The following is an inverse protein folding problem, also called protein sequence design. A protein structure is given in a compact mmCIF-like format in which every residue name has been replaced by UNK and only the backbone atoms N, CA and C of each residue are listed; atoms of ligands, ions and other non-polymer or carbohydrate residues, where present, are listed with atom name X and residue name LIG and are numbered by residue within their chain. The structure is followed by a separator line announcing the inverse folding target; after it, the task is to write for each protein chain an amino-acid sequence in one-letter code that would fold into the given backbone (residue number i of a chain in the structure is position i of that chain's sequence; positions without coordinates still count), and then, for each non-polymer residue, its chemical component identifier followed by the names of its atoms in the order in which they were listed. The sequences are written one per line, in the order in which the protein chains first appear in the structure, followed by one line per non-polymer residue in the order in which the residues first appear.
data_IF_618119741809
#
_entry.id   IF_618119741809
#
_cell.length_a   1.000
_cell.length_b   1.000
_cell.length_c   1.000
_cell.angle_alpha   90.00
_cell.angle_beta   90.00
_cell.angle_gamma   90.00
#
_symmetry.space_group_name_H-M   'P 1'
#
loop_
_entity.id
_entity.type
_entity.pdbx_description
1 polymer ?
#
# COMPACT_ATOMS: atom_id res chain seq x y z
N UNK A 1 -5.18 -14.20 -41.67
CA UNK A 1 -6.66 -14.30 -41.16
C UNK A 1 -7.27 -15.76 -41.75
N UNK A 2 -6.96 -16.49 -40.74
CA UNK A 2 -8.05 -17.47 -40.14
C UNK A 2 -8.06 -17.97 -38.52
N UNK A 3 -9.89 -17.08 -38.73
CA UNK A 3 -9.95 -17.06 -37.56
C UNK A 3 -10.46 -18.15 -36.96
N UNK A 4 -10.10 -18.58 -35.24
CA UNK A 4 -10.45 -20.28 -34.91
C UNK A 4 -11.70 -19.66 -33.52
N UNK A 5 -12.87 -19.84 -33.66
CA UNK A 5 -13.78 -19.48 -32.88
C UNK A 5 -13.99 -20.78 -32.05
N UNK A 6 -13.31 -21.12 -31.18
CA UNK A 6 -13.92 -22.49 -30.34
C UNK A 6 -15.00 -22.30 -29.10
N UNK A 7 -16.38 -22.28 -30.05
CA UNK A 7 -17.63 -22.64 -29.46
C UNK A 7 -17.39 -22.61 -27.69
N UNK A 8 -18.15 -21.46 -27.12
CA UNK A 8 -19.42 -22.21 -25.49
C UNK A 8 -19.69 -22.73 -25.54
N UNK A 9 -19.90 -23.86 -24.55
CA UNK A 9 -20.68 -24.78 -23.69
C UNK A 9 -20.81 -24.58 -22.52
N UNK A 10 -22.57 -23.91 -22.57
CA UNK A 10 -22.80 -24.10 -21.56
C UNK A 10 -23.43 -25.04 -21.00
N UNK A 11 -23.47 -25.50 -19.84
CA UNK A 11 -24.25 -27.10 -19.13
C UNK A 11 -24.83 -26.54 -17.93
N UNK A 12 -26.44 -25.86 -18.64
CA UNK A 12 -27.00 -26.06 -17.56
C UNK A 12 -27.39 -27.54 -16.29
N UNK A 13 -27.00 -27.50 -15.33
CA UNK A 13 -27.59 -28.64 -14.49
C UNK A 13 -28.04 -27.84 -13.82
N UNK A 14 -30.03 -28.43 -13.30
CA UNK A 14 -30.92 -27.73 -12.54
C UNK A 14 -31.47 -28.90 -11.57
N UNK A 15 -31.31 -28.92 -10.81
CA UNK A 15 -31.94 -29.58 -9.37
C UNK A 15 -31.20 -29.73 -8.47
N UNK A 16 -31.43 -29.51 -7.12
CA UNK A 16 -32.96 -29.09 -5.99
C UNK A 16 -32.88 -29.48 -4.53
N UNK A 17 -33.29 -28.51 -3.64
CA UNK A 17 -33.16 -29.17 -2.36
C UNK A 17 -33.42 -28.26 -1.28
N UNK A 18 -34.31 -28.11 -1.28
CA UNK A 18 -35.05 -27.66 -0.28
C UNK A 18 -35.10 -28.33 1.45
N UNK A 19 -34.81 -27.49 1.88
CA UNK A 19 -34.89 -27.85 3.34
C UNK A 19 -34.99 -27.13 4.20
N UNK A 20 -36.27 -26.80 4.94
CA UNK A 20 -36.81 -25.81 6.07
C UNK A 20 -36.38 -26.65 7.09
N UNK A 21 -35.10 -26.28 8.64
CA UNK A 21 -35.37 -26.55 9.17
C UNK A 21 -35.70 -25.22 10.38
N UNK A 22 -36.77 -25.33 10.75
CA UNK A 22 -37.22 -24.60 12.20
C UNK A 22 -37.19 -25.38 13.28
N UNK A 23 -36.80 -24.94 14.01
CA UNK A 23 -37.52 -25.33 16.00
C UNK A 23 -36.11 -26.08 16.76
N UNK A 24 -35.60 -24.92 17.47
CA UNK A 24 -35.68 -25.08 19.28
C UNK A 24 -36.16 -23.40 19.76
N UNK A 25 -36.99 -23.03 20.07
CA UNK A 25 -37.43 -22.17 20.81
C UNK A 25 -37.37 -22.42 22.17
N UNK A 26 -36.05 -22.03 23.51
CA UNK A 26 -36.46 -22.26 24.39
C UNK A 26 -36.38 -20.92 24.76
N UNK A 27 -37.87 -20.94 25.82
CA UNK A 27 -38.34 -19.34 26.52
C UNK A 27 -37.94 -19.41 27.71
N UNK A 28 -38.41 -18.22 27.91
CA UNK A 28 -37.75 -17.40 29.64
C UNK A 28 -36.81 -18.00 30.66
N UNK A 29 -36.10 -17.20 30.56
CA UNK A 29 -36.64 -15.91 31.90
C UNK A 29 -35.24 -14.72 32.13
N UNK A 30 -36.20 -13.77 32.32
CA UNK A 30 -35.05 -13.01 33.78
C UNK A 30 -34.38 -11.63 32.71
N UNK A 31 -35.14 -10.33 33.61
CA UNK A 31 -34.51 -9.08 33.29
C UNK A 31 -34.06 -8.75 34.56
N UNK A 32 -32.72 -8.62 34.38
CA UNK A 32 -31.71 -7.55 35.60
C UNK A 32 -30.65 -7.10 35.21
N UNK A 33 -30.80 -5.66 35.00
CA UNK A 33 -30.50 -4.03 35.02
C UNK A 33 -28.88 -4.56 35.63
N UNK A 34 -27.75 -3.62 34.92
CA UNK A 34 -27.07 -2.68 35.34
C UNK A 34 -26.13 -3.20 36.67
N UNK A 35 -24.23 -3.05 36.75
CA UNK A 35 -23.69 -2.31 37.29
C UNK A 35 -22.85 -3.82 38.49
N UNK A 36 -22.19 -3.38 38.50
CA UNK A 36 -20.48 -3.04 39.73
C UNK A 36 -19.52 -3.84 39.12
N UNK A 37 -18.55 -2.50 39.18
CA UNK A 37 -16.97 -2.48 38.95
C UNK A 37 -16.21 -3.31 40.10
N UNK A 38 -14.88 -4.31 39.96
CA UNK A 38 -14.02 -3.97 40.53
C UNK A 38 -13.67 -5.38 41.24
N UNK A 39 -12.37 -6.00 39.95
CA UNK A 39 -11.05 -5.95 40.69
C UNK A 39 -10.49 -7.64 41.23
N UNK A 40 -9.39 -7.82 41.08
CA UNK A 40 -8.11 -8.81 41.73
C UNK A 40 -8.56 -10.00 41.34
N UNK A 41 -7.39 -10.90 41.16
CA UNK A 41 -6.00 -10.55 41.39
C UNK A 41 -5.35 -11.63 40.41
N UNK A 42 -4.73 -11.54 39.57
CA UNK A 42 -3.56 -12.10 39.24
C UNK A 42 -2.34 -12.89 40.37
N UNK A 43 -2.52 -14.10 40.00
CA UNK A 43 -1.53 -14.51 40.50
C UNK A 43 -0.78 -15.46 39.77
N UNK A 44 0.68 -15.69 39.55
CA UNK A 44 1.29 -16.32 39.79
C UNK A 44 2.69 -16.12 40.22
N UNK A 45 3.38 -16.30 41.64
CA UNK A 45 4.93 -15.63 42.31
C UNK A 45 6.05 -16.24 40.90
N UNK A 46 6.96 -15.51 41.72
CA UNK A 46 8.77 -15.88 41.20
C UNK A 46 9.03 -17.02 41.73
N UNK A 47 10.47 -17.06 41.65
CA UNK A 47 11.26 -18.16 42.24
C UNK A 47 12.05 -18.88 41.34
N UNK A 48 13.52 -18.81 41.50
CA UNK A 48 14.42 -17.78 41.89
C UNK A 48 15.74 -18.69 41.52
N UNK A 49 17.17 -18.37 41.15
CA UNK A 49 18.01 -18.85 41.15
C UNK A 49 18.96 -18.96 39.63
N UNK A 50 19.74 -17.63 39.03
CA UNK A 50 20.77 -17.20 39.57
C UNK A 50 22.26 -18.31 39.23
N UNK A 51 23.19 -16.88 39.28
CA UNK A 51 24.68 -17.43 38.49
C UNK A 51 24.97 -17.52 36.78
N UNK A 52 25.72 -17.03 36.68
CA UNK A 52 27.31 -16.20 36.86
C UNK A 52 28.04 -15.79 35.68
N UNK A 53 28.62 -14.95 35.39
CA UNK A 53 29.71 -15.02 34.98
C UNK A 53 30.09 -13.14 34.25
N UNK A 54 30.64 -12.60 35.14
CA UNK A 54 32.01 -11.39 34.40
C UNK A 54 32.81 -11.94 33.28
N UNK A 55 32.82 -10.39 32.49
CA UNK A 55 34.08 -10.22 32.64
C UNK A 55 34.13 -8.67 31.56
N UNK A 56 34.86 -8.25 32.23
CA UNK A 56 35.13 -6.27 31.73
C UNK A 56 36.61 -6.05 30.71
N UNK A 57 36.55 -5.80 29.74
CA UNK A 57 37.77 -4.89 29.57
C UNK A 57 37.92 -3.51 29.44
N UNK A 58 38.28 -2.92 30.39
CA UNK A 58 38.74 -1.30 30.38
C UNK A 58 39.34 -1.27 29.57
N UNK A 59 39.61 0.45 29.20
CA UNK A 59 40.58 1.19 29.16
C UNK A 59 40.77 1.65 27.46
N UNK A 60 41.26 2.89 26.65
CA UNK A 60 41.87 3.99 27.67
C UNK A 60 41.92 5.17 26.85
N UNK A 61 41.68 6.25 26.94
CA UNK A 61 42.25 7.54 27.44
C UNK A 61 43.03 8.40 26.07
N UNK A 62 42.90 9.48 26.27
CA UNK A 62 44.27 10.83 25.89
C UNK A 62 43.30 10.92 24.26
N UNK A 63 43.22 12.93 24.69
CA UNK A 63 44.11 13.94 25.26
C UNK A 63 44.03 15.23 24.40
N UNK A 64 44.01 16.40 25.10
CA UNK A 64 43.62 17.58 24.31
C UNK A 64 45.02 17.78 23.22
N UNK A 65 44.76 19.23 23.40
CA UNK A 65 45.34 20.70 22.66
C UNK A 65 44.91 21.24 21.90
N UNK A 66 45.14 23.15 22.52
CA UNK A 66 44.34 23.97 21.78
C UNK A 66 45.60 24.49 21.15
N UNK A 67 45.02 25.78 20.58
CA UNK A 67 45.49 26.90 20.17
C UNK A 67 46.48 26.48 18.11
N UNK A 68 46.22 27.49 17.39
CA UNK A 68 46.53 28.98 17.21
C UNK A 68 46.09 29.22 15.72
N UNK A 69 45.43 30.49 15.87
CA UNK A 69 45.68 32.13 15.44
C UNK A 69 46.76 31.39 14.14
N UNK A 70 46.48 32.62 13.65
CA UNK A 70 46.17 33.58 12.86
C UNK A 70 46.74 33.50 10.98
N UNK A 71 45.77 33.96 10.06
CA UNK A 71 46.12 35.19 9.36
C UNK A 71 45.18 35.23 8.88
N UNK A 72 44.69 36.88 8.40
CA UNK A 72 43.85 37.69 7.56
C UNK A 72 44.50 38.09 6.46
N UNK A 73 44.30 38.33 5.06
CA UNK A 73 43.72 39.24 4.27
C UNK A 73 43.03 39.44 2.82
N UNK A 74 41.89 40.29 3.78
CA UNK A 74 41.16 41.73 2.20
C UNK A 74 40.95 40.66 1.35
N UNK A 75 39.50 41.07 0.24
CA UNK A 75 38.39 41.78 0.77
C UNK A 75 37.55 41.96 -0.37
N UNK A 76 36.35 42.60 -0.31
CA UNK A 76 35.67 42.96 -1.05
C UNK A 76 34.02 42.39 -1.88
N UNK A 77 33.05 42.40 -0.56
CA UNK A 77 32.21 43.08 -0.72
C UNK A 77 31.31 42.93 -2.17
N UNK A 78 30.00 42.46 -2.12
CA UNK A 78 29.04 43.10 -3.16
C UNK A 78 28.28 41.84 -3.16
N UNK A 79 27.28 41.55 -1.99
CA UNK A 79 26.51 42.79 -1.51
C UNK A 79 24.85 42.10 -1.84
N UNK A 80 24.34 41.50 -1.20
CA UNK A 80 22.37 41.61 -0.86
C UNK A 80 22.13 40.53 -2.32
N UNK A 81 21.01 39.82 -2.45
CA UNK A 81 20.27 39.39 -0.63
C UNK A 81 19.45 38.13 -1.20
N UNK A 82 19.14 37.42 -0.43
CA UNK A 82 17.94 36.61 -0.14
C UNK A 82 17.44 35.38 -1.21
N UNK A 83 17.26 34.32 -0.86
CA UNK A 83 16.65 33.69 0.02
C UNK A 83 17.13 32.39 0.36
N UNK A 84 17.45 32.26 1.84
CA UNK A 84 17.38 30.99 2.50
C UNK A 84 16.48 30.07 3.11
N UNK A 85 16.46 28.96 2.37
CA UNK A 85 14.98 28.07 3.47
C UNK A 85 14.60 27.06 2.59
N UNK A 86 15.56 25.83 2.55
CA UNK A 86 15.10 24.47 2.32
C UNK A 86 15.98 23.28 1.93
N UNK A 87 17.24 23.36 1.43
CA UNK A 87 17.79 21.61 1.27
C UNK A 87 17.00 20.49 1.99
N UNK A 88 17.30 19.64 1.29
CA UNK A 88 16.39 18.26 1.66
C UNK A 88 15.95 17.59 0.42
N UNK A 89 16.45 16.72 -0.23
CA UNK A 89 17.54 15.66 -0.02
C UNK A 89 18.03 15.06 -1.43
N UNK A 90 19.29 14.26 -1.30
CA UNK A 90 19.48 14.09 -2.69
C UNK A 90 18.25 13.06 -3.84
N UNK A 91 18.17 13.57 -4.56
CA UNK A 91 17.45 12.87 -5.61
C UNK A 91 18.60 11.78 -6.35
N UNK A 92 19.14 11.13 -5.70
CA UNK A 92 19.71 10.03 -6.06
C UNK A 92 19.06 8.00 -5.37
N UNK A 93 18.50 8.12 -6.18
CA UNK A 93 18.21 6.65 -6.04
C UNK A 93 17.22 5.45 -6.80
N UNK A 94 16.76 5.74 -8.06
CA UNK A 94 15.52 4.98 -8.29
C UNK A 94 16.61 3.58 -9.38
N UNK A 95 16.79 2.73 -8.09
CA UNK A 95 17.28 1.36 -8.33
C UNK A 95 16.56 1.08 -9.68
N UNK A 96 17.55 0.53 -10.51
CA UNK A 96 17.67 -0.30 -11.94
C UNK A 96 17.33 -2.14 -12.07
N UNK A 97 15.73 -1.82 -12.71
CA UNK A 97 15.06 -3.28 -12.75
C UNK A 97 14.13 -3.61 -14.19
N UNK A 98 13.86 -2.38 -14.83
CA UNK A 98 12.34 -2.58 -15.75
C UNK A 98 12.95 -2.08 -16.90
N UNK A 99 12.33 -1.76 -18.08
CA UNK A 99 12.41 -1.31 -19.38
C UNK A 99 11.99 -0.37 -19.01
N UNK A 100 12.49 1.14 -18.78
CA UNK A 100 11.96 2.62 -18.48
C UNK A 100 12.10 3.16 -17.38
N UNK A 101 12.52 4.17 -17.26
CA UNK A 101 13.12 5.14 -15.87
C UNK A 101 11.20 5.39 -15.61
N UNK A 102 10.80 5.71 -14.14
CA UNK A 102 10.20 6.17 -13.95
C UNK A 102 10.13 8.13 -14.46
N UNK A 103 9.09 8.52 -14.40
CA UNK A 103 8.72 10.03 -14.64
C UNK A 103 9.34 10.51 -13.52
N UNK A 104 9.33 12.12 -13.28
CA UNK A 104 9.29 12.81 -11.99
C UNK A 104 8.23 12.14 -11.11
N UNK A 105 6.87 12.41 -11.44
CA UNK A 105 5.80 12.36 -10.66
C UNK A 105 5.17 10.89 -10.17
N UNK A 106 6.09 9.76 -10.84
CA UNK A 106 5.94 8.50 -10.71
C UNK A 106 6.91 8.37 -10.03
N UNK A 107 8.21 8.66 -9.47
CA UNK A 107 9.18 8.79 -9.00
C UNK A 107 9.17 9.47 -7.74
N UNK A 108 8.17 10.72 -7.35
CA UNK A 108 7.65 11.33 -6.37
C UNK A 108 6.96 10.73 -5.68
N UNK A 109 5.90 10.10 -6.33
CA UNK A 109 5.15 9.07 -5.62
C UNK A 109 5.01 7.62 -5.24
N UNK A 110 6.33 7.41 -5.67
CA UNK A 110 6.87 5.77 -5.39
C UNK A 110 7.80 5.72 -3.56
N UNK A 111 8.22 7.55 -4.21
CA UNK A 111 9.31 7.60 -2.97
C UNK A 111 8.28 7.93 -1.67
N UNK A 112 7.37 9.02 -1.63
CA UNK A 112 6.31 9.13 -0.51
C UNK A 112 5.59 7.97 -0.28
N UNK A 113 5.38 6.97 -1.01
CA UNK A 113 5.20 5.57 -0.41
C UNK A 113 5.77 4.68 -0.10
N UNK A 114 6.88 4.93 0.45
CA UNK A 114 8.29 4.34 0.81
C UNK A 114 9.22 3.54 -0.16
N UNK A 115 9.10 3.90 -1.47
CA UNK A 115 9.83 3.17 -2.38
C UNK A 115 10.27 1.88 -2.09
N UNK A 116 11.40 1.05 -2.50
CA UNK A 116 11.42 -0.31 -2.48
C UNK A 116 11.31 -0.98 -1.31
N UNK A 117 11.12 -0.38 -0.51
CA UNK A 117 10.68 -1.16 1.26
C UNK A 117 9.49 -0.66 1.62
N UNK A 118 8.83 -0.07 0.85
CA UNK A 118 7.76 0.70 0.87
C UNK A 118 6.19 -0.58 0.06
N UNK A 119 5.04 0.23 0.80
CA UNK A 119 4.32 -0.84 -0.10
C UNK A 119 4.22 -1.65 -1.20
N UNK A 120 4.71 -0.75 -2.18
CA UNK A 120 4.80 -1.31 -3.27
C UNK A 120 5.89 -2.29 -3.80
N UNK A 121 6.83 -2.17 -3.39
CA UNK A 121 8.17 -3.02 -3.13
C UNK A 121 8.91 -2.49 -4.47
N UNK A 122 10.08 -3.52 -5.16
CA UNK A 122 10.94 -3.18 -6.05
C UNK A 122 10.25 -2.64 -7.86
N UNK A 123 10.46 -2.01 -8.24
CA UNK A 123 10.26 -1.83 -9.88
C UNK A 123 10.28 -2.65 -10.45
N UNK A 124 9.26 -3.22 -11.33
CA UNK A 124 9.63 -4.52 -12.32
C UNK A 124 9.47 -4.13 -14.08
N UNK A 125 8.49 -3.08 -14.26
CA UNK A 125 8.05 -3.13 -15.63
C UNK A 125 7.40 -1.27 -15.64
N UNK A 126 8.01 -0.60 -17.00
CA UNK A 126 7.23 0.66 -17.01
C UNK A 126 6.47 0.43 -18.58
N UNK A 127 5.65 1.36 -18.86
CA UNK A 127 4.69 0.69 -20.09
C UNK A 127 3.89 2.07 -20.26
N UNK A 128 4.29 2.76 -21.74
CA UNK A 128 3.24 4.02 -21.87
C UNK A 128 2.40 3.78 -23.04
N UNK A 129 1.29 4.14 -22.87
CA UNK A 129 0.27 4.61 -23.94
C UNK A 129 -0.53 5.66 -24.43
N UNK A 130 -1.47 5.65 -25.40
CA UNK A 130 -2.07 6.75 -25.45
C UNK A 130 -3.16 7.02 -24.16
N UNK A 131 -3.45 6.40 -23.20
CA UNK A 131 -3.79 6.49 -22.03
C UNK A 131 -3.45 7.09 -21.13
N UNK A 132 -2.27 6.72 -20.63
CA UNK A 132 -0.70 7.25 -20.03
C UNK A 132 0.07 6.33 -19.72
N UNK A 133 0.50 6.11 -18.76
CA UNK A 133 2.11 5.34 -18.15
C UNK A 133 1.44 4.99 -16.75
N UNK A 134 1.82 3.27 -17.15
CA UNK A 134 1.68 2.39 -15.74
C UNK A 134 3.28 1.63 -15.73
N UNK A 135 3.43 2.29 -14.45
CA UNK A 135 4.81 1.60 -13.63
C UNK A 135 4.18 0.20 -13.12
N UNK A 136 4.74 -0.79 -13.44
CA UNK A 136 4.44 -1.88 -12.09
C UNK A 136 5.65 -2.47 -11.39
N UNK A 137 5.20 -2.60 -9.72
CA UNK A 137 5.81 -2.66 -8.81
C UNK A 137 5.59 -4.34 -8.34
N UNK A 138 6.77 -4.99 -7.38
CA UNK A 138 6.14 -6.28 -6.96
C UNK A 138 5.14 -6.43 -6.19
N UNK A 139 4.46 -5.00 -5.38
CA UNK A 139 3.41 -5.57 -4.87
C UNK A 139 2.09 -4.58 -5.23
N UNK A 140 1.90 -3.74 -6.78
CA UNK A 140 1.46 -3.03 -6.78
C UNK A 140 1.92 -2.30 -7.95
N UNK A 141 0.49 -0.94 -8.44
CA UNK A 141 1.11 -0.19 -9.79
C UNK A 141 0.54 1.01 -9.36
N UNK A 142 0.93 2.03 -10.01
CA UNK A 142 1.49 3.52 -10.22
C UNK A 142 1.05 3.80 -11.61
N UNK A 143 -0.42 4.62 -12.08
CA UNK A 143 -0.44 5.15 -12.97
C UNK A 143 -0.22 6.61 -13.06
N UNK A 144 0.54 7.22 -14.41
CA UNK A 144 0.62 8.53 -14.52
C UNK A 144 -0.53 8.63 -15.90
N UNK A 145 -1.94 9.55 -15.56
CA UNK A 145 -2.39 9.78 -16.83
C UNK A 145 -1.55 11.04 -17.68
N UNK A 146 -2.19 11.56 -18.97
CA UNK A 146 -2.10 12.97 -19.47
C UNK A 146 -1.01 14.02 -18.76
N UNK A 147 -2.09 14.28 -18.15
CA UNK A 147 -2.46 15.87 -17.29
C UNK A 147 -1.04 15.17 -15.91
N UNK A 148 -0.27 14.28 -15.77
CA UNK A 148 0.63 14.22 -14.68
C UNK A 148 0.01 13.41 -13.54
N UNK A 149 -1.12 13.24 -13.40
CA UNK A 149 -2.19 12.49 -11.72
C UNK A 149 -1.15 11.09 -11.63
N UNK A 150 -0.87 11.36 -10.83
CA UNK A 150 -0.24 9.71 -10.58
C UNK A 150 -1.36 9.29 -9.72
N UNK A 151 -1.82 8.08 -9.71
CA UNK A 151 -2.88 7.45 -9.02
C UNK A 151 -2.15 6.03 -8.53
N UNK A 152 -2.55 5.15 -7.30
CA UNK A 152 -1.80 3.84 -6.99
C UNK A 152 -3.20 2.79 -7.58
N UNK A 153 -2.82 1.62 -7.91
CA UNK A 153 -3.58 0.08 -7.81
C UNK A 153 -2.84 -0.31 -6.89
N UNK A 154 -3.54 -1.18 -5.72
CA UNK A 154 -2.64 -2.37 -5.00
C UNK A 154 -4.75 -3.14 -4.95
N UNK A 155 -3.31 -4.51 -4.39
CA UNK A 155 -4.33 -5.80 -4.11
C UNK A 155 -5.26 -6.26 -5.11
N UNK A 156 -6.16 -6.81 -4.93
CA UNK A 156 -7.25 -7.27 -6.06
C UNK A 156 -7.55 -6.24 -7.01
N UNK A 157 -7.96 -5.16 -6.57
CA UNK A 157 -8.39 -4.37 -7.42
C UNK A 157 -7.74 -3.83 -8.56
N UNK A 158 -6.31 -3.70 -8.76
CA UNK A 158 -4.89 -3.38 -9.43
C UNK A 158 -4.57 -4.50 -10.00
N UNK A 159 -4.83 -5.98 -9.61
CA UNK A 159 -4.73 -7.50 -10.29
C UNK A 159 -5.64 -7.40 -11.37
N UNK A 160 -6.66 -7.08 -10.77
CA UNK A 160 -8.49 -6.96 -11.81
C UNK A 160 -7.92 -6.23 -13.05
N UNK A 161 -8.06 -5.26 -12.89
CA UNK A 161 -7.65 -3.97 -14.18
C UNK A 161 -6.28 -4.18 -14.42
N UNK A 162 -5.60 -4.57 -14.12
CA UNK A 162 -4.18 -4.93 -15.01
C UNK A 162 -4.27 -6.26 -16.13
N UNK A 163 -5.03 -7.44 -15.40
CA UNK A 163 -5.56 -8.37 -15.75
C UNK A 163 -6.47 -8.40 -16.97
N UNK A 164 -7.41 -7.79 -16.87
CA UNK A 164 -8.52 -7.28 -17.33
C UNK A 164 -7.89 -6.36 -18.74
N UNK A 165 -6.71 -5.98 -19.00
CA UNK A 165 -5.71 -5.15 -20.09
C UNK A 165 -5.03 -4.00 -19.91
N UNK A 166 -5.18 -3.37 -18.52
CA UNK A 166 -4.32 -2.70 -18.00
C UNK A 166 -4.60 -0.94 -18.91
N UNK A 167 -3.86 -0.28 -19.19
CA UNK A 167 -3.58 0.84 -20.34
C UNK A 167 -4.83 0.12 -21.52
N UNK A 168 -4.91 -1.06 -21.70
CA UNK A 168 -6.14 -0.54 -22.70
C UNK A 168 -7.68 -1.08 -22.43
N UNK A 169 -7.61 -1.55 -20.84
CA UNK A 169 -9.21 -2.00 -19.88
C UNK A 169 -10.17 -0.37 -20.45
N UNK A 170 -11.52 -1.24 -20.67
CA UNK A 170 -12.49 -0.66 -20.90
C UNK A 170 -12.84 0.72 -19.64
N UNK A 171 -12.70 0.28 -18.62
CA UNK A 171 -12.76 1.32 -17.17
C UNK A 171 -11.93 2.72 -18.01
N UNK A 172 -10.72 2.38 -18.29
CA UNK A 172 -10.15 3.35 -18.67
C UNK A 172 -8.86 3.75 -17.35
N UNK A 173 -8.32 4.61 -16.93
CA UNK A 173 -7.24 4.85 -15.90
C UNK A 173 -8.58 5.11 -14.63
N UNK A 174 -7.96 4.69 -13.17
CA UNK A 174 -8.31 5.11 -12.07
C UNK A 174 -7.69 6.34 -11.99
N UNK A 175 -9.01 7.17 -10.92
CA UNK A 175 -9.09 8.36 -11.03
C UNK A 175 -8.92 8.58 -9.30
N UNK A 176 -8.74 8.20 -8.70
CA UNK A 176 -8.59 7.95 -7.01
C UNK A 176 -7.77 6.60 -6.60
N UNK A 177 -7.33 6.81 -5.01
CA UNK A 177 -6.83 5.67 -4.92
C UNK A 177 -8.36 4.96 -4.29
N UNK A 178 -8.01 3.11 -4.31
CA UNK A 178 -8.73 3.00 -3.38
C UNK A 178 -9.38 3.00 -1.96
N UNK A 179 -10.59 2.60 -1.69
CA UNK A 179 -11.16 2.82 -0.64
C UNK A 179 -12.34 1.61 -0.15
N UNK A 180 -11.96 1.71 1.31
CA UNK A 180 -12.46 0.24 2.15
C UNK A 180 -11.91 -0.30 3.33
N UNK A 181 -12.65 -1.54 3.60
CA UNK A 181 -11.75 -2.24 4.41
C UNK A 181 -11.95 -3.67 4.33
N UNK A 182 -11.54 -4.98 5.09
CA UNK A 182 -11.84 -6.10 5.21
C UNK A 182 -13.24 -6.49 5.52
N UNK A 183 -13.98 -5.15 5.94
CA UNK A 183 -15.24 -6.07 6.74
C UNK A 183 -16.28 -5.66 5.40
N UNK A 184 -15.85 -4.54 4.73
CA UNK A 184 -16.91 -3.81 3.95
C UNK A 184 -16.47 -4.50 2.09
N UNK A 185 -15.08 -4.67 2.26
CA UNK A 185 -14.46 -4.84 0.73
C UNK A 185 -14.31 -3.08 0.02
N UNK A 186 -13.20 -3.33 -0.22
CA UNK A 186 -12.22 -2.23 -1.43
C UNK A 186 -13.30 -1.75 -2.68
N UNK A 187 -13.55 -0.50 -3.32
CA UNK A 187 -13.44 0.33 -4.30
C UNK A 187 -12.75 1.00 -4.53
N UNK A 188 -12.44 1.26 -6.21
CA UNK A 188 -11.79 2.31 -6.42
C UNK A 188 -12.41 2.64 -7.97
N UNK A 189 -12.87 3.51 -8.08
CA UNK A 189 -13.35 4.44 -9.22
C UNK A 189 -12.14 4.90 -10.56
N UNK A 190 -12.55 4.55 -12.07
CA UNK A 190 -12.07 4.53 -12.73
C UNK A 190 -12.86 5.68 -13.95
N UNK A 191 -11.70 6.34 -14.83
CA UNK A 191 -12.33 7.34 -15.71
C UNK A 191 -13.90 6.87 -15.95
N UNK A 192 -14.46 5.16 -16.62
CA UNK A 192 -15.46 4.83 -16.95
C UNK A 192 -16.26 3.33 -16.08
N UNK A 193 -16.24 4.07 -15.16
CA UNK A 193 -16.90 2.49 -14.28
C UNK A 193 -15.98 2.63 -12.75
N UNK A 194 -16.07 1.77 -12.16
CA UNK A 194 -16.00 1.81 -10.87
C UNK A 194 -15.72 -0.17 -10.92
N UNK A 195 -14.46 -0.23 -9.78
CA UNK A 195 -14.35 -2.09 -9.71
C UNK A 195 -14.12 -1.81 -8.01
N UNK A 196 -15.18 -2.85 -7.71
CA UNK A 196 -15.34 -3.23 -6.28
C UNK A 196 -14.68 -4.75 -6.35
N UNK A 197 -14.17 -4.91 -4.79
CA UNK A 197 -13.28 -6.41 -4.37
C UNK A 197 -14.37 -6.49 -3.15
N UNK A 198 -15.85 -7.32 -3.23
CA UNK A 198 -16.62 -7.32 -2.16
C UNK A 198 -16.58 -8.71 -1.40
N UNK A 199 -16.90 -8.96 -0.49
CA UNK A 199 -17.26 -9.86 0.42
C UNK A 199 -18.58 -10.51 0.35
N UNK A 200 -18.99 -11.61 -0.13
CA UNK A 200 -20.52 -11.95 -0.21
C UNK A 200 -21.50 -12.56 1.02
N UNK A 201 -20.95 -11.95 2.18
CA UNK A 201 -21.13 -12.13 3.42
C UNK A 201 -20.78 -13.99 3.93
N UNK A 202 -20.50 -14.64 2.65
CA UNK A 202 -20.29 -15.96 3.33
C UNK A 202 -18.79 -16.15 3.51
N UNK A 203 -17.76 -15.20 3.19
CA UNK A 203 -16.60 -15.18 3.34
C UNK A 203 -16.00 -15.35 1.68
N UNK A 204 -16.83 -15.48 0.38
CA UNK A 204 -16.85 -15.50 -0.31
C UNK A 204 -15.88 -13.98 -1.24
N UNK A 205 -14.86 -13.79 -1.92
CA UNK A 205 -14.47 -12.58 -2.25
C UNK A 205 -14.61 -12.46 -3.80
N UNK A 206 -14.96 -11.31 -4.53
CA UNK A 206 -14.93 -11.99 -5.73
C UNK A 206 -14.95 -9.88 -6.58
N UNK A 207 -14.32 -9.63 -7.95
CA UNK A 207 -14.81 -8.16 -8.40
C UNK A 207 -16.14 -7.78 -8.98
N UNK A 208 -16.70 -7.21 -8.53
CA UNK A 208 -17.90 -6.30 -9.26
C UNK A 208 -17.42 -5.30 -10.01
N UNK A 209 -17.70 -5.62 -11.54
CA UNK A 209 -17.42 -4.29 -12.40
C UNK A 209 -19.05 -3.66 -12.55
N UNK A 210 -18.80 -2.67 -12.24
CA UNK A 210 -19.94 -1.64 -12.38
C UNK A 210 -19.48 0.04 -13.71
N UNK A 211 -19.90 -0.16 -14.65
CA UNK A 211 -19.41 0.59 -15.95
C UNK A 211 -20.16 2.01 -15.56
N UNK A 212 -19.29 3.00 -16.32
CA UNK A 212 -20.16 4.60 -15.98
C UNK A 212 -21.47 4.84 -16.79
N UNK A 213 -22.25 5.61 -16.45
CA UNK A 213 -23.43 5.56 -17.49
C UNK A 213 -23.76 6.40 -18.33
#
# INVERSE_FOLDING_TARGET
MRISMLKRSAAAVAAGGLLLGAAACSDDDDSDTTSTTDATAGAVDDLDGADGGADATDGAEGGADATDATDATDGAEGGADATDGAEGDDAEGAGNGADGELSEGLAAAYEEMGGETGELGALQNVESGDAGTLATFDNGWLTESADGTVTPLIGEIGNTWVTDGGLENELGLPTAPETGDAATGWQQTFENGTLSWVNDGAGNWSADIQPGQ
#
